data_IF_098898262006
#
_entry.id   IF_098898262006
#
_cell.length_a   1.000
_cell.length_b   1.000
_cell.length_c   1.000
_cell.angle_alpha   90.00
_cell.angle_beta   90.00
_cell.angle_gamma   90.00
#
_symmetry.space_group_name_H-M   'P 1'
#
loop_
_entity.id
_entity.type
_entity.pdbx_description
1 polymer ?
#
# COMPACT_ATOMS: atom_id res chain seq x y z
N UNK A 1 4.44 20.07 30.27
CA UNK A 1 4.86 19.78 28.86
C UNK A 1 4.34 18.48 28.03
N UNK A 2 3.36 19.04 27.20
CA UNK A 2 2.92 17.70 26.71
C UNK A 2 3.95 17.74 25.62
N UNK A 3 4.57 15.89 25.80
CA UNK A 3 6.08 16.09 24.89
C UNK A 3 5.44 15.70 23.41
N UNK A 4 5.93 16.51 22.38
CA UNK A 4 5.68 16.66 20.76
C UNK A 4 5.79 14.85 20.95
N UNK A 5 6.49 14.40 21.21
CA UNK A 5 6.92 12.55 21.25
C UNK A 5 6.37 11.75 21.65
N UNK A 6 5.38 12.12 22.48
CA UNK A 6 4.28 11.80 23.11
C UNK A 6 2.84 11.66 21.95
N UNK A 7 2.59 12.72 21.67
CA UNK A 7 1.79 12.69 20.48
C UNK A 7 1.50 11.86 18.87
N UNK A 8 3.54 12.01 18.80
CA UNK A 8 3.83 11.44 17.61
C UNK A 8 3.04 9.98 17.74
N UNK A 9 4.05 9.36 19.54
CA UNK A 9 3.51 7.75 19.05
C UNK A 9 2.56 7.89 19.71
N UNK A 10 1.37 8.04 20.33
CA UNK A 10 -0.16 8.09 20.10
C UNK A 10 -0.02 7.43 19.21
N UNK A 11 -0.80 9.23 18.29
CA UNK A 11 -0.77 8.92 16.89
C UNK A 11 -0.34 8.02 15.61
N UNK A 12 0.72 8.06 15.91
CA UNK A 12 1.51 7.00 14.40
C UNK A 12 1.30 5.96 14.43
N UNK A 13 0.64 5.34 15.65
CA UNK A 13 -0.32 3.67 15.39
C UNK A 13 -0.81 4.15 14.84
N UNK A 14 -2.30 5.32 15.24
CA UNK A 14 -3.77 5.16 14.82
C UNK A 14 -3.41 5.37 13.18
N UNK A 15 -2.05 5.96 12.53
CA UNK A 15 -1.98 6.42 10.99
C UNK A 15 -1.23 4.93 10.54
N UNK A 16 -0.04 4.52 11.03
CA UNK A 16 0.59 3.37 10.83
C UNK A 16 -0.65 1.97 10.01
N UNK A 17 -1.28 1.64 10.66
CA UNK A 17 -2.31 0.74 10.86
C UNK A 17 -3.38 0.78 9.09
N UNK A 18 -3.69 2.13 8.93
CA UNK A 18 -4.30 2.56 7.60
C UNK A 18 -3.29 2.38 6.67
N UNK A 19 -2.07 3.47 6.67
CA UNK A 19 -1.38 3.28 6.12
C UNK A 19 -0.09 1.91 5.06
N UNK A 20 -0.56 1.33 6.09
CA UNK A 20 -0.22 -0.12 6.13
C UNK A 20 -0.98 -0.64 5.02
N UNK A 21 -2.26 -1.03 4.82
CA UNK A 21 -3.04 -0.83 4.53
C UNK A 21 -3.43 -0.30 3.15
N UNK A 22 -3.23 0.81 3.09
CA UNK A 22 -3.02 1.38 2.04
C UNK A 22 -1.98 0.78 0.92
N UNK A 23 -1.10 0.70 1.51
CA UNK A 23 0.24 0.32 1.10
C UNK A 23 0.28 -0.96 0.48
N UNK A 24 -0.35 -1.73 1.38
CA UNK A 24 -0.46 -2.99 1.33
C UNK A 24 -1.41 -3.36 -0.13
N UNK A 25 -2.39 -2.67 -0.25
CA UNK A 25 -3.70 -2.33 -1.57
C UNK A 25 -2.47 -1.94 -2.53
N UNK A 26 -2.28 -1.02 -2.24
CA UNK A 26 -1.11 -0.10 -3.96
C UNK A 26 -0.27 -0.92 -4.53
N UNK A 27 0.73 -1.80 -3.69
CA UNK A 27 1.47 -2.86 -3.67
C UNK A 27 0.76 -4.17 -5.06
N UNK A 28 -0.77 -4.33 -4.11
CA UNK A 28 -1.25 -5.66 -4.44
C UNK A 28 -2.08 -4.84 -5.81
N UNK A 29 -2.81 -4.16 -6.15
CA UNK A 29 -2.96 -3.60 -7.17
C UNK A 29 -1.82 -3.42 -8.03
N UNK A 30 -0.68 -2.81 -8.29
CA UNK A 30 0.38 -2.65 -8.81
C UNK A 30 0.85 -4.33 -9.68
N UNK A 31 0.98 -5.25 -8.39
CA UNK A 31 1.03 -6.70 -8.85
C UNK A 31 0.11 -7.47 -9.83
N UNK A 32 -0.67 -6.82 -9.62
CA UNK A 32 -2.42 -7.53 -10.17
C UNK A 32 -2.37 -6.83 -11.65
N UNK A 33 -1.83 -5.59 -12.03
CA UNK A 33 -1.95 -4.80 -13.43
C UNK A 33 -0.77 -5.43 -13.92
N UNK A 34 0.26 -5.96 -13.43
CA UNK A 34 1.15 -6.63 -13.99
C UNK A 34 1.29 -8.08 -14.37
N UNK A 35 0.04 -8.60 -13.84
CA UNK A 35 0.12 -10.28 -13.50
C UNK A 35 -1.35 -10.28 -14.68
N UNK A 36 -2.34 -8.87 -14.91
CA UNK A 36 -2.99 -8.95 -15.91
C UNK A 36 -2.99 -8.33 -16.99
N UNK A 37 -1.62 -7.63 -17.14
CA UNK A 37 -0.70 -7.29 -18.46
C UNK A 37 0.30 -7.48 -18.73
N UNK A 38 0.63 -8.26 -19.80
CA UNK A 38 0.32 -9.35 -20.43
C UNK A 38 0.82 -10.64 -21.56
N UNK A 39 0.45 -11.34 -21.06
CA UNK A 39 0.89 -12.87 -22.04
C UNK A 39 -0.39 -12.57 -23.26
N UNK A 40 -1.39 -11.47 -23.43
CA UNK A 40 -1.84 -10.94 -24.36
C UNK A 40 -0.95 -10.05 -25.40
N UNK A 41 0.51 -10.53 -25.51
CA UNK A 41 1.07 -10.69 -27.06
C UNK A 41 0.64 -12.28 -27.07
N UNK A 42 -0.59 -12.03 -27.52
CA UNK A 42 -1.45 -13.49 -27.56
C UNK A 42 -0.75 -13.63 -29.10
N UNK A 43 -0.54 -15.32 -28.77
CA UNK A 43 0.37 -16.19 -30.12
C UNK A 43 -1.36 -16.08 -30.92
N UNK A 44 -0.95 -15.54 -32.19
CA UNK A 44 -1.51 -15.59 -33.46
C UNK A 44 -3.43 -15.40 -33.27
N UNK A 45 -4.07 -14.31 -33.92
CA UNK A 45 -4.61 -14.43 -35.38
C UNK A 45 -4.52 -13.15 -36.11
#
# INVERSE_FOLDING_TARGET
>A
MMNLLQVVRDHWVHVLVPMGFVFGYYLDRKKDEKELKPNEKVTWK
#
